data_IF_250095776386
#
_entry.id   IF_250095776386
#
_cell.length_a   1.000
_cell.length_b   1.000
_cell.length_c   1.000
_cell.angle_alpha   90.00
_cell.angle_beta   90.00
_cell.angle_gamma   90.00
#
_symmetry.space_group_name_H-M   'P 1'
#
loop_
_entity.id
_entity.type
_entity.pdbx_description
1 polymer ?
#
# COMPACT_ATOMS: atom_id res chain seq x y z
N UNK A 1 -5.25 -2.23 -3.73
CA UNK A 1 -6.06 -2.57 -5.02
C UNK A 1 -5.80 -1.83 -6.56
N UNK A 2 -7.01 -1.97 -7.63
CA UNK A 2 -7.38 -1.07 -8.48
C UNK A 2 -8.55 -1.23 -8.55
N UNK A 3 -9.05 0.08 -8.27
CA UNK A 3 -10.41 0.21 -8.79
C UNK A 3 -11.34 -0.92 -7.50
N UNK A 4 -10.52 -1.29 -6.47
CA UNK A 4 -11.13 -1.99 -5.40
C UNK A 4 -11.82 -1.03 -4.41
N UNK A 5 -12.47 -2.04 -3.30
CA UNK A 5 -12.91 -1.11 -2.13
C UNK A 5 -12.59 -1.90 -0.66
N UNK A 6 -12.94 -1.36 0.53
CA UNK A 6 -13.23 -2.41 1.79
C UNK A 6 -14.18 -2.47 2.14
N UNK A 7 -15.00 -3.55 2.06
CA UNK A 7 -16.63 -3.72 2.95
C UNK A 7 -16.27 -3.30 4.33
N UNK A 8 -17.73 -2.68 4.73
CA UNK A 8 -18.07 -1.94 5.80
C UNK A 8 -17.84 -2.76 7.05
N UNK A 9 -17.72 -4.35 6.91
CA UNK A 9 -17.73 -5.87 7.92
C UNK A 9 -16.70 -5.94 8.02
N UNK A 10 -15.78 -5.80 7.05
CA UNK A 10 -14.10 -6.24 7.19
C UNK A 10 -13.45 -4.82 7.91
N UNK A 11 -14.15 -3.40 7.44
CA UNK A 11 -13.51 -2.31 8.49
C UNK A 11 -13.58 -2.43 9.88
N UNK A 12 -14.79 -2.43 9.98
CA UNK A 12 -15.43 -2.99 11.28
C UNK A 12 -14.47 -3.82 12.57
N UNK A 13 -14.07 -5.53 11.56
CA UNK A 13 -13.59 -6.30 12.39
C UNK A 13 -12.01 -6.26 12.20
N UNK A 14 -11.60 -5.42 11.56
CA UNK A 14 -9.84 -5.15 11.26
C UNK A 14 -9.07 -5.17 11.89
N UNK A 15 -8.56 -6.02 12.09
CA UNK A 15 -7.09 -5.79 13.46
C UNK A 15 -5.84 -6.16 13.01
N UNK A 16 -5.36 -5.56 12.08
CA UNK A 16 -4.47 -5.28 11.11
C UNK A 16 -3.20 -4.80 12.02
N UNK A 17 -1.99 -5.23 12.01
CA UNK A 17 -0.40 -4.49 11.89
C UNK A 17 -0.48 -3.66 10.84
N UNK A 18 0.51 -2.56 11.18
CA UNK A 18 1.33 -2.08 9.60
C UNK A 18 2.07 -2.66 9.16
N UNK A 19 1.21 -2.36 7.76
CA UNK A 19 1.73 -3.10 6.68
C UNK A 19 1.52 -2.01 4.86
N UNK A 20 2.53 -2.31 4.34
CA UNK A 20 2.39 -1.50 2.61
C UNK A 20 1.09 -1.42 2.42
N UNK A 21 0.32 -0.58 1.97
CA UNK A 21 -0.54 -0.26 1.71
C UNK A 21 -0.04 0.57 -0.27
N UNK A 22 -1.00 0.38 -0.96
CA UNK A 22 -1.16 0.73 -2.11
C UNK A 22 -2.61 0.16 -2.75
N UNK A 23 -3.78 1.82 -3.23
CA UNK A 23 -4.77 1.71 -3.78
C UNK A 23 -4.72 2.69 -5.43
N UNK A 24 -5.13 2.67 -6.26
CA UNK A 24 -5.45 3.09 -6.93
C UNK A 24 -6.74 2.51 -7.88
N UNK A 25 -7.28 4.34 -7.90
CA UNK A 25 -8.63 4.41 -8.08
C UNK A 25 -8.73 5.48 -8.57
N UNK A 26 -10.08 5.74 -9.83
CA UNK A 26 -10.69 6.70 -10.25
C UNK A 26 -11.66 7.30 -9.69
N UNK A 27 -11.51 8.94 -9.52
CA UNK A 27 -12.41 9.54 -9.43
C UNK A 27 -14.05 9.66 -9.73
N UNK A 28 -14.11 9.07 -10.98
CA UNK A 28 -15.34 8.99 -11.54
C UNK A 28 -15.85 7.80 -11.71
N UNK A 29 -14.73 6.38 -10.97
CA UNK A 29 -15.27 5.30 -11.06
C UNK A 29 -16.86 4.93 -10.67
N UNK A 30 -17.41 4.52 -11.43
CA UNK A 30 -19.18 3.94 -11.51
C UNK A 30 -19.44 2.69 -11.07
N UNK A 31 -18.46 2.16 -10.92
CA UNK A 31 -19.25 0.34 -10.55
C UNK A 31 -18.65 0.39 -8.85
N UNK A 32 -17.02 0.75 -8.83
CA UNK A 32 -16.37 0.80 -7.60
C UNK A 32 -16.58 2.43 -6.97
N UNK A 33 -17.96 3.34 -6.60
CA UNK A 33 -17.91 4.41 -6.05
C UNK A 33 -16.70 5.13 -5.49
N UNK A 34 -15.91 5.92 -5.62
CA UNK A 34 -15.27 6.59 -4.76
C UNK A 34 -15.44 7.57 -3.62
N UNK A 35 -16.87 7.43 -3.27
CA UNK A 35 -17.55 7.70 -2.56
C UNK A 35 -18.40 6.91 -1.69
N UNK A 36 -17.99 5.40 -1.78
CA UNK A 36 -18.33 4.28 -0.87
C UNK A 36 -19.77 3.95 -1.47
N UNK A 37 -20.46 2.89 -1.21
CA UNK A 37 -21.43 3.01 -0.89
C UNK A 37 -22.36 2.15 0.52
N UNK A 38 -22.18 3.04 1.65
CA UNK A 38 -22.56 2.14 3.03
C UNK A 38 -24.39 1.64 3.12
N UNK A 39 -25.00 2.60 2.01
CA UNK A 39 -26.59 1.95 1.87
C UNK A 39 -26.59 1.08 1.23
N UNK A 40 -26.25 0.22 0.72
CA UNK A 40 -25.86 -0.97 -0.28
C UNK A 40 -27.07 -0.60 -1.39
N UNK A 41 -26.85 0.52 -2.59
CA UNK A 41 -28.06 1.42 -2.88
C UNK A 41 -27.86 0.03 -4.47
N UNK A 42 -26.62 -0.25 -4.22
CA UNK A 42 -26.23 -1.56 -5.51
C UNK A 42 -26.58 -3.37 -5.38
N UNK A 43 -26.25 -3.05 -4.12
CA UNK A 43 -27.09 -4.67 -3.77
C UNK A 43 -25.87 -5.28 -3.53
N UNK A 44 -24.89 -5.39 -3.55
CA UNK A 44 -23.68 -6.31 -3.69
C UNK A 44 -22.79 -5.93 -2.12
N UNK A 45 -23.31 -5.33 -0.86
CA UNK A 45 -22.51 -4.79 0.11
C UNK A 45 -22.34 -3.28 0.16
N UNK A 46 -22.56 -3.49 1.52
CA UNK A 46 -21.70 -2.19 2.20
C UNK A 46 -20.52 -1.66 2.12
N UNK A 47 -19.81 -1.07 1.81
CA UNK A 47 -18.43 0.01 1.66
C UNK A 47 -18.19 0.77 1.84
N UNK A 48 -16.91 1.15 2.32
CA UNK A 48 -16.27 2.88 2.52
C UNK A 48 -15.95 3.57 1.11
N UNK A 49 -15.78 4.68 1.38
CA UNK A 49 -14.81 5.20 0.34
C UNK A 49 -13.86 5.37 0.30
N UNK A 50 -12.91 5.42 -0.88
CA UNK A 50 -11.46 5.82 -1.52
C UNK A 50 -10.87 6.49 0.31
N UNK A 51 -11.59 7.71 0.60
CA UNK A 51 -10.85 8.32 1.38
C UNK A 51 -10.94 8.18 2.63
N UNK A 52 -12.08 7.43 3.39
CA UNK A 52 -11.86 6.65 4.22
C UNK A 52 -11.13 5.29 4.81
N UNK A 53 -10.84 4.88 3.66
CA UNK A 53 -9.72 3.11 3.10
C UNK A 53 -8.82 4.02 3.26
N UNK A 54 -8.14 4.99 2.98
CA UNK A 54 -6.96 5.32 2.97
C UNK A 54 -6.70 6.16 4.73
N UNK A 55 -7.61 6.15 4.94
CA UNK A 55 -7.83 7.07 6.25
C UNK A 55 -7.07 6.00 7.50
N UNK A 56 -8.28 5.41 7.07
CA UNK A 56 -7.77 3.67 8.08
C UNK A 56 -6.05 3.11 7.87
N UNK A 57 -6.02 3.21 6.68
CA UNK A 57 -4.81 2.36 6.67
C UNK A 57 -3.52 3.45 7.20
N UNK A 58 -3.51 4.38 6.95
CA UNK A 58 -2.96 6.14 7.45
C UNK A 58 -2.64 5.92 9.05
N UNK A 59 -3.98 5.95 9.69
CA UNK A 59 -4.30 5.49 11.62
C UNK A 59 -3.44 4.25 11.39
N UNK A 60 -3.79 3.33 10.75
CA UNK A 60 -3.44 1.64 11.03
C UNK A 60 -1.99 1.61 11.46
N UNK A 61 -1.07 2.38 10.28
CA UNK A 61 0.06 2.30 10.02
C UNK A 61 1.05 3.34 10.80
N UNK A 62 0.28 4.23 11.07
CA UNK A 62 0.64 5.19 12.53
C UNK A 62 1.45 6.36 11.37
N UNK A 63 0.89 6.64 9.96
CA UNK A 63 2.04 7.54 9.31
C UNK A 63 2.10 8.89 9.68
N UNK A 64 3.23 9.96 9.63
CA UNK A 64 3.45 11.02 10.54
C UNK A 64 3.54 12.27 9.23
N UNK A 65 3.61 11.45 7.85
CA UNK A 65 4.13 12.58 6.80
C UNK A 65 3.36 11.99 5.79
N UNK A 66 2.97 13.34 4.84
CA UNK A 66 2.26 13.16 3.84
C UNK A 66 3.20 14.12 2.76
N UNK A 67 2.88 13.77 1.88
CA UNK A 67 3.45 13.88 0.04
C UNK A 67 1.97 14.21 -0.51
N UNK A 68 2.14 15.22 -1.62
CA UNK A 68 1.19 15.21 -2.89
C UNK A 68 2.06 15.09 -4.11
N UNK A 69 2.25 14.57 -4.95
CA UNK A 69 3.00 14.18 -6.35
C UNK A 69 2.16 14.40 -7.35
N UNK A 70 1.60 15.75 -8.20
CA UNK A 70 1.03 15.84 -9.29
C UNK A 70 1.63 14.96 -10.51
N UNK A 71 1.37 13.78 -11.09
CA UNK A 71 2.40 13.08 -11.58
C UNK A 71 2.22 13.62 -13.78
N UNK A 72 3.03 13.19 -14.32
CA UNK A 72 3.00 14.02 -15.88
C UNK A 72 1.63 13.60 -16.37
N UNK A 73 1.00 14.34 -17.20
CA UNK A 73 0.00 14.03 -17.90
C UNK A 73 0.26 13.84 -19.10
N UNK A 74 0.91 12.70 -19.53
CA UNK A 74 1.18 12.31 -21.09
C UNK A 74 0.36 12.00 -21.87
N UNK A 75 -0.66 11.72 -21.31
CA UNK A 75 -1.88 11.09 -22.34
C UNK A 75 -3.20 12.16 -22.73
N UNK A 76 -3.00 13.23 -22.90
CA UNK A 76 -3.48 14.48 -22.82
C UNK A 76 -5.01 14.91 -23.25
N UNK A 77 -5.01 13.78 -24.27
CA UNK A 77 -6.59 13.07 -24.77
C UNK A 77 -7.74 12.23 -23.99
N UNK A 78 -6.93 11.72 -23.07
CA UNK A 78 -7.48 10.27 -22.23
C UNK A 78 -8.47 10.85 -21.55
N UNK A 79 -9.01 12.50 -21.13
CA UNK A 79 -9.46 12.95 -20.06
C UNK A 79 -9.68 13.03 -18.49
N UNK A 80 -7.99 12.17 -18.27
CA UNK A 80 -7.70 12.36 -16.77
C UNK A 80 -6.31 12.71 -16.45
N UNK A 81 -5.68 12.84 -15.34
CA UNK A 81 -4.59 13.31 -15.03
C UNK A 81 -4.33 12.12 -13.40
N UNK A 82 -2.89 12.38 -13.05
CA UNK A 82 -2.95 11.16 -11.86
C UNK A 82 -2.51 12.06 -10.52
N UNK A 83 -2.83 12.31 -9.43
CA UNK A 83 -2.30 12.39 -8.51
C UNK A 83 -1.98 11.40 -7.82
N UNK A 84 -0.18 11.27 -7.62
CA UNK A 84 -0.14 9.80 -6.34
C UNK A 84 0.05 11.18 -4.62
N UNK A 85 -1.00 10.36 -3.75
CA UNK A 85 -0.32 10.90 -2.10
C UNK A 85 0.25 9.60 -2.06
N UNK A 86 1.11 10.08 -0.86
CA UNK A 86 2.14 9.37 -0.38
C UNK A 86 2.12 9.88 1.33
N UNK A 87 1.82 9.03 1.88
CA UNK A 87 1.72 8.52 3.27
C UNK A 87 3.30 7.86 3.86
N UNK A 88 4.19 8.55 4.43
CA UNK A 88 5.18 7.94 5.11
C UNK A 88 5.46 8.30 6.41
N UNK A 89 6.60 7.63 6.85
CA UNK A 89 7.39 7.75 8.43
C UNK A 89 6.12 7.12 9.12
N UNK A 90 5.85 5.94 8.96
CA UNK A 90 4.81 5.08 9.15
C UNK A 90 5.49 3.90 10.10
N UNK A 91 4.85 3.74 11.21
CA UNK A 91 5.68 2.35 11.78
C UNK A 91 5.85 1.19 11.31
N UNK A 92 6.97 0.51 11.68
CA UNK A 92 7.78 -0.91 10.78
C UNK A 92 8.06 -0.49 9.31
N UNK A 93 8.18 0.73 9.11
CA UNK A 93 8.59 1.36 7.72
C UNK A 93 7.56 0.91 6.65
N UNK A 94 6.13 0.91 6.90
CA UNK A 94 5.11 0.79 6.03
C UNK A 94 4.96 2.30 5.33
N UNK A 95 4.33 1.98 4.55
CA UNK A 95 3.70 3.26 3.78
C UNK A 95 2.56 3.34 2.63
N UNK A 96 1.47 4.25 2.95
CA UNK A 96 -0.02 3.86 2.25
C UNK A 96 0.23 4.93 1.23
N UNK A 97 -0.01 4.72 -0.42
CA UNK A 97 -0.12 5.32 -1.24
C UNK A 97 -1.60 5.29 -1.85
N UNK A 98 -2.12 6.37 -2.27
CA UNK A 98 -2.95 6.66 -3.28
C UNK A 98 -2.79 7.40 -4.39
N UNK A 99 -2.81 6.27 -5.68
CA UNK A 99 -3.09 6.98 -7.03
C UNK A 99 -4.34 7.45 -7.51
N UNK A 100 -4.92 8.49 -7.17
CA UNK A 100 -6.18 9.63 -7.32
C UNK A 100 -5.84 9.64 -8.57
N UNK A 101 -6.91 8.98 -9.96
CA UNK A 101 -6.71 9.31 -11.09
C UNK A 101 -8.20 9.91 -11.60
N UNK A 102 -7.93 11.11 -11.21
CA UNK A 102 -9.04 12.35 -11.43
C UNK A 102 -9.36 12.39 -13.37
N UNK A 103 -10.49 12.45 -13.23
CA UNK A 103 -11.06 11.94 -14.51
C UNK A 103 -11.32 10.27 -14.93
N UNK A 104 -10.51 9.71 -13.92
CA UNK A 104 -10.91 8.33 -14.75
C UNK A 104 -11.84 7.17 -13.73
N UNK A 105 -12.59 6.08 -14.69
CA UNK A 105 -13.60 5.49 -14.19
C UNK A 105 -12.93 4.56 -13.82
N UNK A 106 -13.87 3.25 -13.79
CA UNK A 106 -13.44 1.76 -13.39
C UNK A 106 -12.36 1.10 -14.39
N UNK A 107 -11.82 1.52 -14.53
CA UNK A 107 -10.56 1.06 -15.29
C UNK A 107 -9.23 0.09 -14.67
N UNK A 108 -8.47 -0.31 -15.25
CA UNK A 108 -6.67 -0.59 -15.22
C UNK A 108 -6.06 0.15 -15.88
N UNK A 109 -5.31 1.78 -15.29
CA UNK A 109 -4.53 2.40 -15.78
C UNK A 109 -3.38 2.11 -16.07
N UNK A 110 -2.96 2.61 -17.83
CA UNK A 110 -2.26 1.79 -18.48
C UNK A 110 -2.79 0.70 -19.61
N UNK A 111 -3.86 0.01 -19.61
CA UNK A 111 -4.55 -0.70 -20.08
C UNK A 111 -5.73 -0.39 -20.83
N UNK A 112 -6.42 0.76 -20.22
CA UNK A 112 -7.40 1.36 -20.55
C UNK A 112 -7.69 2.50 -19.74
N UNK A 113 -8.54 3.53 -19.72
CA UNK A 113 -8.81 4.30 -19.51
C UNK A 113 -7.44 5.51 -18.95
N UNK A 114 -7.04 5.77 -17.88
CA UNK A 114 -5.98 6.20 -17.71
C UNK A 114 -4.51 6.25 -18.53
N UNK A 115 -3.83 6.68 -19.16
CA UNK A 115 -2.33 6.01 -20.10
C UNK A 115 -1.34 7.17 -19.33
N UNK A 116 -1.35 7.90 -18.50
CA UNK A 116 0.14 8.38 -17.87
C UNK A 116 0.58 7.54 -17.01
N UNK A 117 0.41 6.62 -16.49
CA UNK A 117 0.41 5.57 -15.38
C UNK A 117 0.68 3.89 -16.01
N UNK A 118 1.45 3.12 -15.80
CA UNK A 118 0.88 1.75 -15.50
C UNK A 118 0.52 1.12 -14.39
N UNK A 119 -0.01 0.72 -14.13
CA UNK A 119 -0.79 0.12 -12.72
C UNK A 119 0.04 -0.86 -12.40
N UNK A 120 0.29 -2.03 -13.47
CA UNK A 120 1.56 -2.90 -13.06
C UNK A 120 2.30 -2.79 -12.63
N UNK A 121 3.35 -1.73 -13.23
CA UNK A 121 4.74 -0.74 -12.65
C UNK A 121 4.60 -0.44 -11.82
N UNK A 122 3.46 0.82 -11.25
CA UNK A 122 3.70 1.33 -10.22
C UNK A 122 3.47 0.36 -8.65
N UNK A 123 2.76 -0.46 -9.39
CA UNK A 123 2.38 -1.68 -8.15
C UNK A 123 3.94 -2.49 -7.48
N UNK A 124 4.58 -3.08 -8.70
CA UNK A 124 5.70 -3.59 -8.33
C UNK A 124 6.90 -2.62 -8.11
N UNK A 125 6.82 -1.00 -8.30
CA UNK A 125 7.55 -0.29 -8.01
C UNK A 125 7.40 -0.38 -6.37
N UNK A 126 6.27 0.11 -5.77
CA UNK A 126 5.63 0.46 -4.73
C UNK A 126 5.94 -1.16 -3.56
N UNK A 127 6.03 -2.06 -4.27
CA UNK A 127 5.98 -3.51 -3.11
C UNK A 127 7.75 -4.11 -3.40
N UNK A 128 8.25 -3.83 -4.34
CA UNK A 128 9.36 -4.16 -4.59
C UNK A 128 10.58 -3.24 -3.42
N UNK A 129 9.33 -1.54 -2.91
CA UNK A 129 11.00 -1.02 -1.97
C UNK A 129 10.61 -1.95 -0.19
N UNK A 130 9.40 -3.03 -0.39
CA UNK A 130 9.41 -4.00 0.83
C UNK A 130 10.13 -5.26 0.70
N UNK A 131 10.30 -5.69 0.01
CA UNK A 131 11.32 -7.00 -0.32
C UNK A 131 12.28 -6.60 0.70
N UNK A 132 12.44 -7.42 1.70
CA UNK A 132 13.42 -7.93 2.23
C UNK A 132 14.14 -8.78 1.92
N UNK A 133 15.62 -8.85 1.93
CA UNK A 133 16.67 -10.22 1.53
C UNK A 133 16.68 -10.61 2.50
N UNK A 134 16.24 -11.69 2.35
CA UNK A 134 16.19 -12.93 4.02
C UNK A 134 17.65 -13.08 4.37
N UNK A 135 18.16 -12.71 5.26
CA UNK A 135 19.17 -13.27 6.24
C UNK A 135 20.22 -11.39 6.00
N UNK A 136 19.54 -10.49 4.81
CA UNK A 136 20.31 -9.31 5.49
C UNK A 136 19.54 -8.48 6.74
N UNK A 137 19.84 -8.58 7.46
CA UNK A 137 19.11 -8.42 8.63
C UNK A 137 19.48 -6.65 9.02
N UNK A 138 20.81 -6.54 8.61
CA UNK A 138 21.53 -4.94 8.77
C UNK A 138 21.03 -3.85 7.27
N UNK A 139 20.15 -4.37 6.97
CA UNK A 139 19.78 -3.75 5.39
C UNK A 139 20.58 -3.02 4.79
N UNK A 140 21.92 -3.60 4.45
CA UNK A 140 23.33 -2.98 3.51
C UNK A 140 23.18 -3.39 2.37
N UNK A 141 22.28 -4.60 1.81
CA UNK A 141 22.07 -5.24 0.49
C UNK A 141 23.54 -6.22 0.50
N UNK A 142 23.70 -6.44 1.72
CA UNK A 142 25.41 -7.81 1.42
C UNK A 142 24.74 -8.86 2.71
N UNK A 143 24.60 -10.11 2.51
CA UNK A 143 24.43 -11.49 3.34
C UNK A 143 25.65 -11.50 4.01
N UNK A 144 25.94 -11.37 5.08
CA UNK A 144 27.72 -11.70 5.55
C UNK A 144 27.66 -11.39 7.20
N UNK A 145 29.21 -11.37 7.74
CA UNK A 145 29.12 -11.58 9.04
C UNK A 145 28.51 -10.96 9.65
N UNK A 146 28.07 -9.80 9.57
CA UNK A 146 27.69 -8.64 10.20
C UNK A 146 25.92 -8.88 10.51
N UNK A 147 25.11 -9.54 9.44
CA UNK A 147 24.05 -10.16 9.68
C UNK A 147 23.84 -11.13 10.94
N UNK A 148 24.59 -12.19 10.44
CA UNK A 148 24.80 -12.89 11.77
C UNK A 148 25.54 -12.44 13.50
N UNK A 149 25.97 -11.81 13.37
CA UNK A 149 26.46 -10.45 14.63
C UNK A 149 24.65 -9.81 15.09
N UNK A 150 24.27 -9.28 14.03
CA UNK A 150 22.81 -8.56 14.62
C UNK A 150 21.60 -9.72 14.90
N UNK A 151 21.98 -10.67 13.86
CA UNK A 151 20.91 -11.48 14.53
C UNK A 151 21.31 -12.22 15.92
N UNK A 152 22.26 -12.68 16.47
CA UNK A 152 22.66 -12.57 17.41
C UNK A 152 22.14 -12.04 18.73
N UNK A 153 22.40 -10.33 18.11
CA UNK A 153 22.06 -9.79 19.24
C UNK A 153 20.76 -9.00 19.75
N UNK A 154 19.67 -9.55 18.62
CA UNK A 154 18.55 -9.43 18.40
C UNK A 154 17.84 -10.32 19.20
N UNK A 155 18.32 -11.69 18.89
CA UNK A 155 17.73 -12.72 19.96
C UNK A 155 18.26 -12.87 21.40
N UNK A 156 19.25 -12.13 21.54
CA UNK A 156 19.40 -12.40 23.13
C UNK A 156 18.79 -10.52 23.33
N UNK A 157 18.27 -9.82 22.69
CA UNK A 157 17.62 -8.76 23.27
C UNK A 157 15.95 -9.17 23.00
N UNK A 158 15.24 -10.42 22.57
CA UNK A 158 14.40 -10.45 22.17
C UNK A 158 13.46 -9.72 21.14
N UNK A 159 14.02 -9.23 20.17
CA UNK A 159 13.71 -8.38 19.65
C UNK A 159 13.56 -8.78 17.76
N UNK A 160 12.70 -8.64 17.44
CA UNK A 160 12.39 -9.26 15.80
C UNK A 160 12.26 -8.23 14.92
N UNK A 161 12.90 -8.98 13.95
CA UNK A 161 13.13 -8.57 12.41
C UNK A 161 12.80 -9.10 11.22
N UNK A 162 12.01 -9.19 10.31
CA UNK A 162 11.69 -9.82 9.50
C UNK A 162 12.74 -10.42 8.07
N UNK A 163 13.30 -9.98 8.02
CA UNK A 163 14.69 -10.33 7.10
C UNK A 163 15.65 -11.32 7.91
N UNK A 164 15.40 -11.44 9.36
CA UNK A 164 16.35 -12.37 10.36
C UNK A 164 15.22 -13.80 10.71
N UNK A 165 13.34 -13.96 10.06
CA UNK A 165 13.22 -14.98 10.67
C UNK A 165 13.29 -15.97 9.06
N UNK A 166 14.51 -16.65 9.15
CA UNK A 166 14.75 -17.76 8.01
C UNK A 166 13.73 -18.50 7.81
N UNK A 167 13.13 -18.51 8.53
CA UNK A 167 12.34 -20.02 9.24
C UNK A 167 10.47 -19.92 8.64
N UNK A 168 10.27 -18.30 8.99
CA UNK A 168 9.09 -17.83 8.93
C UNK A 168 7.94 -18.66 9.84
N UNK A 169 8.46 -18.51 11.52
CA UNK A 169 7.60 -19.17 12.88
C UNK A 169 7.75 -17.78 13.02
N UNK A 170 7.56 -16.43 12.72
CA UNK A 170 7.52 -15.55 13.50
C UNK A 170 8.41 -15.07 14.85
N UNK A 171 9.77 -15.90 14.81
CA UNK A 171 10.17 -15.76 16.14
C UNK A 171 11.66 -15.53 15.04
N UNK A 172 12.81 -14.96 15.55
CA UNK A 172 14.51 -15.30 15.35
C UNK A 172 14.51 -16.12 16.55
N UNK A 173 15.56 -17.19 15.67
CA UNK A 173 16.44 -18.36 16.43
C UNK A 173 17.11 -18.88 15.74
N UNK A 174 17.93 -19.02 16.53
CA UNK A 174 19.42 -19.39 15.60
C UNK A 174 19.43 -21.35 16.10
#
# INVERSE_FOLDING_TARGET
>A
PVAGTMMEEIYNTCDSSPVPVLEIHGRNDNVTLWNGDLENNDGWGSYLSTDDIIDFWVETNECESTENIFLPNTSMNDGSYVINHRYFDCNQGAEVWLYEVVGGGHDWPGSNGNMDIQSSIEIWNFFSQFIFTLGDVNNDNTIDILDVVQLVTMTLDSEFEPSGDLNGDDAINV
#
